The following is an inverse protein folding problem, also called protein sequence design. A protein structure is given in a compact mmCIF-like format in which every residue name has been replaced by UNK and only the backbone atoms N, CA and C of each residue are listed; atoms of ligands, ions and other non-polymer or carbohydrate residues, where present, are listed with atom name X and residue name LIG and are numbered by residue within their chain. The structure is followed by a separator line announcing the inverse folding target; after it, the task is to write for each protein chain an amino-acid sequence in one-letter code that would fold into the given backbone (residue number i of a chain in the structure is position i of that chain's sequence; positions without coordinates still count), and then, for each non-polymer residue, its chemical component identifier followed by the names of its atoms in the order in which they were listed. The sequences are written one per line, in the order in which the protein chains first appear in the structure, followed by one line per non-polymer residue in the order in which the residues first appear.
data_IF_730875047883
#
_entry.id   IF_730875047883
#
_cell.length_a   1.000
_cell.length_b   1.000
_cell.length_c   1.000
_cell.angle_alpha   90.00
_cell.angle_beta   90.00
_cell.angle_gamma   90.00
#
_symmetry.space_group_name_H-M   'P 1'
#
loop_
_entity.id
_entity.type
_entity.pdbx_description
1 polymer ?
#
# COMPACT_ATOMS: atom_id res chain seq x y z
N UNK A 1 5.28 18.61 -22.41
CA UNK A 1 5.39 18.01 -23.69
C UNK A 1 5.94 17.05 -23.50
N UNK A 2 5.71 15.76 -24.75
CA UNK A 2 6.12 14.95 -24.78
C UNK A 2 7.30 14.60 -25.69
N UNK A 3 8.37 13.56 -25.00
CA UNK A 3 9.84 13.45 -25.77
C UNK A 3 9.53 13.07 -26.91
N UNK A 4 8.77 12.02 -27.27
CA UNK A 4 8.22 11.97 -28.40
C UNK A 4 6.59 11.82 -28.58
N UNK A 5 6.42 12.09 -29.30
CA UNK A 5 4.47 12.05 -30.08
C UNK A 5 4.32 11.93 -31.17
N UNK A 6 3.77 11.22 -31.34
CA UNK A 6 3.70 10.42 -32.66
C UNK A 6 1.95 10.37 -32.79
N UNK A 7 2.16 11.23 -34.24
CA UNK A 7 0.54 11.00 -34.11
C UNK A 7 -0.32 10.23 -35.66
N UNK A 8 -0.94 9.49 -35.66
CA UNK A 8 -1.30 8.60 -36.77
C UNK A 8 -2.63 8.96 -37.29
N UNK A 9 -3.25 9.44 -36.57
CA UNK A 9 -5.11 9.88 -36.82
C UNK A 9 -5.24 9.38 -38.38
N UNK A 10 -4.43 10.04 -39.50
CA UNK A 10 -4.73 10.18 -40.85
C UNK A 10 -4.80 8.79 -41.62
N UNK A 11 -5.36 8.88 -42.55
CA UNK A 11 -5.51 7.71 -43.24
C UNK A 11 -4.70 6.82 -43.34
N UNK A 12 -3.88 5.18 -43.05
CA UNK A 12 -2.81 4.57 -43.32
C UNK A 12 -2.75 3.87 -42.28
N UNK A 13 -1.27 2.94 -42.55
CA UNK A 13 -0.86 2.10 -41.21
C UNK A 13 0.58 2.67 -40.95
N UNK A 14 0.66 2.77 -39.63
CA UNK A 14 1.54 3.30 -38.91
C UNK A 14 1.93 2.51 -38.02
N UNK A 15 3.51 2.29 -37.85
CA UNK A 15 4.41 1.37 -37.12
C UNK A 15 5.11 1.99 -36.33
N UNK A 16 5.62 1.75 -35.00
CA UNK A 16 6.73 2.80 -34.60
C UNK A 16 7.01 1.35 -34.04
N UNK A 17 8.34 1.20 -34.12
CA UNK A 17 9.12 0.54 -33.05
C UNK A 17 10.48 1.24 -32.31
N UNK A 18 10.12 0.36 -30.82
CA UNK A 18 11.74 0.61 -30.60
C UNK A 18 12.22 0.08 -29.65
N UNK A 19 13.12 -0.48 -29.63
CA UNK A 19 13.91 -1.88 -29.56
C UNK A 19 15.71 -1.74 -28.46
N UNK A 20 15.99 -1.72 -27.47
CA UNK A 20 16.96 -1.59 -27.00
C UNK A 20 17.21 0.03 -26.33
N UNK A 21 16.13 0.57 -26.26
CA UNK A 21 16.31 1.84 -26.02
C UNK A 21 16.52 1.98 -24.21
N UNK A 22 17.01 3.42 -23.98
CA UNK A 22 16.81 3.82 -22.50
C UNK A 22 15.87 5.15 -22.86
N UNK A 23 14.92 5.59 -22.30
CA UNK A 23 14.13 6.42 -21.99
C UNK A 23 14.46 7.13 -20.43
N UNK A 24 14.47 8.18 -20.11
CA UNK A 24 14.97 9.29 -18.96
C UNK A 24 13.81 10.15 -18.73
N UNK A 25 13.03 10.40 -18.08
CA UNK A 25 12.12 11.23 -17.54
C UNK A 25 12.72 12.00 -16.81
N UNK A 26 13.46 13.71 -17.03
CA UNK A 26 13.82 14.30 -16.16
C UNK A 26 13.05 15.94 -15.42
N UNK A 27 11.94 15.23 -15.25
CA UNK A 27 11.04 15.81 -14.49
C UNK A 27 9.54 16.29 -15.35
N UNK A 28 8.40 16.34 -14.46
CA UNK A 28 7.44 16.79 -15.00
C UNK A 28 6.37 17.26 -13.62
N UNK A 29 5.78 17.97 -14.16
CA UNK A 29 4.34 18.74 -13.20
C UNK A 29 3.46 17.73 -13.67
N UNK A 30 2.50 17.65 -12.93
CA UNK A 30 1.08 17.72 -12.81
C UNK A 30 0.52 17.62 -14.63
N UNK A 31 0.72 16.66 -15.30
CA UNK A 31 0.01 17.11 -16.96
C UNK A 31 0.61 17.39 -17.79
N UNK A 32 2.10 17.58 -17.47
CA UNK A 32 3.34 18.33 -18.18
C UNK A 32 3.69 16.99 -19.46
N UNK A 33 3.06 16.34 -20.01
CA UNK A 33 3.65 15.35 -21.33
C UNK A 33 4.18 13.81 -20.49
N UNK A 34 5.37 13.34 -21.08
CA UNK A 34 6.11 12.06 -20.79
C UNK A 34 6.89 11.79 -21.67
N UNK A 35 7.53 10.74 -21.61
CA UNK A 35 8.45 9.99 -22.40
C UNK A 35 7.76 9.63 -24.24
N UNK A 36 6.78 8.88 -24.26
CA UNK A 36 6.14 8.65 -25.79
C UNK A 36 4.67 8.78 -25.38
N UNK A 37 4.13 9.63 -26.69
CA UNK A 37 2.76 10.04 -26.92
C UNK A 37 2.53 9.05 -27.55
N UNK A 38 1.90 8.09 -28.31
CA UNK A 38 1.35 7.27 -29.70
C UNK A 38 0.12 7.39 -29.83
N UNK A 39 -0.69 8.09 -30.80
CA UNK A 39 -1.63 8.01 -31.21
C UNK A 39 -2.10 7.16 -32.67
N UNK A 40 -2.68 6.05 -33.14
CA UNK A 40 -3.31 5.65 -34.54
C UNK A 40 -1.53 4.70 -34.84
N UNK A 41 -1.03 4.34 -33.96
CA UNK A 41 0.18 3.53 -34.35
C UNK A 41 -0.05 2.33 -34.22
N UNK A 42 0.90 1.07 -34.36
CA UNK A 42 1.22 -0.01 -34.11
C UNK A 42 2.48 -0.14 -33.86
N UNK A 43 2.28 -0.24 -32.18
CA UNK A 43 3.81 -0.44 -31.55
C UNK A 43 4.08 -1.52 -31.45
N UNK A 44 5.50 -1.28 -31.28
CA UNK A 44 6.43 -2.62 -30.66
C UNK A 44 7.69 -1.83 -29.69
N UNK A 45 7.67 -2.37 -28.50
CA UNK A 45 8.46 -1.95 -27.46
C UNK A 45 9.31 -2.93 -26.83
N UNK A 46 10.62 -2.92 -27.60
CA UNK A 46 11.23 -4.21 -26.70
C UNK A 46 12.44 -3.62 -26.66
N UNK A 47 13.43 -4.96 -25.03
CA UNK A 47 14.51 -4.75 -24.79
C UNK A 47 14.27 -3.30 -24.45
N UNK A 48 13.61 -2.49 -23.32
CA UNK A 48 13.82 -0.78 -23.45
C UNK A 48 13.60 -1.09 -21.74
N UNK A 49 14.30 0.36 -21.14
CA UNK A 49 13.85 0.70 -20.00
C UNK A 49 13.42 2.41 -19.95
N UNK A 50 12.43 2.23 -19.27
CA UNK A 50 12.04 3.11 -19.09
C UNK A 50 12.05 3.89 -17.60
N UNK A 51 12.49 4.82 -17.42
CA UNK A 51 12.84 5.59 -15.78
C UNK A 51 12.36 7.15 -15.46
N UNK A 52 12.44 7.23 -14.15
CA UNK A 52 12.46 8.52 -13.69
C UNK A 52 13.90 9.09 -13.45
N UNK A 53 14.65 9.70 -14.11
CA UNK A 53 15.90 10.14 -13.37
C UNK A 53 16.15 11.01 -12.33
N UNK A 54 16.11 10.63 -11.08
CA UNK A 54 16.40 11.48 -9.90
C UNK A 54 17.39 11.99 -9.86
N UNK A 55 17.46 13.49 -10.62
CA UNK A 55 18.50 14.33 -10.35
C UNK A 55 18.85 14.50 -9.12
N UNK A 56 19.99 13.84 -8.97
CA UNK A 56 20.87 14.31 -7.27
C UNK A 56 19.46 14.81 -6.30
N UNK A 57 19.69 13.69 -5.57
CA UNK A 57 18.92 14.01 -4.11
C UNK A 57 18.46 14.61 -4.07
N UNK A 58 17.05 15.51 -4.32
CA UNK A 58 16.71 17.10 -4.10
C UNK A 58 16.39 16.54 -2.68
N UNK A 59 17.01 17.16 -2.23
CA UNK A 59 16.60 17.68 -0.58
C UNK A 59 15.10 18.41 -1.12
N UNK A 60 13.86 17.58 -1.50
CA UNK A 60 12.62 18.19 -1.53
C UNK A 60 12.35 18.09 0.29
N UNK A 61 13.05 19.27 0.70
CA UNK A 61 12.95 20.57 2.20
C UNK A 61 11.21 19.55 2.04
N UNK A 62 10.86 19.10 3.27
CA UNK A 62 9.42 18.33 3.28
C UNK A 62 8.50 20.02 3.42
N UNK A 63 9.10 21.12 3.30
CA UNK A 63 8.74 22.34 3.84
C UNK A 63 8.20 22.80 2.17
N UNK A 64 8.69 22.55 1.54
CA UNK A 64 8.07 22.70 -0.32
C UNK A 64 6.88 21.89 -0.87
N UNK A 65 6.73 20.93 0.26
CA UNK A 65 5.74 19.78 0.20
C UNK A 65 4.41 20.83 0.68
N UNK A 66 5.26 21.68 1.73
CA UNK A 66 3.74 21.42 2.74
C UNK A 66 3.56 23.13 1.92
N UNK A 67 4.04 23.97 1.19
CA UNK A 67 3.54 25.76 1.26
C UNK A 67 2.61 25.26 -0.10
N UNK A 68 2.07 23.93 -0.78
CA UNK A 68 1.05 24.33 -1.50
C UNK A 68 0.05 23.67 -0.27
N UNK A 69 0.29 23.12 0.36
CA UNK A 69 -0.34 22.67 1.48
C UNK A 69 -1.71 23.84 2.26
N UNK A 70 -1.43 24.78 2.37
CA UNK A 70 -1.92 26.10 3.25
C UNK A 70 -3.22 27.03 2.55
N UNK A 71 -2.80 27.09 1.04
CA UNK A 71 -4.31 27.83 0.14
C UNK A 71 -4.97 26.86 -1.18
N UNK A 72 -5.23 26.08 -0.38
CA UNK A 72 -6.20 25.25 -1.65
C UNK A 72 -7.17 24.30 -0.37
N UNK A 73 -8.57 24.96 -0.39
CA UNK A 73 -9.20 23.98 0.70
C UNK A 73 -9.47 22.55 0.61
N UNK A 74 -9.72 22.07 1.67
CA UNK A 74 -9.56 20.70 1.68
C UNK A 74 -10.99 19.74 0.96
N UNK A 75 -11.65 19.99 -0.54
CA UNK A 75 -12.35 19.58 -0.79
C UNK A 75 -12.28 18.82 -2.05
N UNK A 76 -11.19 18.25 -2.27
CA UNK A 76 -11.52 17.67 -3.62
C UNK A 76 -10.26 16.66 -3.03
N UNK A 77 -10.46 16.04 -1.76
CA UNK A 77 -10.06 14.02 -1.81
C UNK A 77 -10.66 13.32 -2.49
N UNK A 78 -11.13 13.71 -3.73
CA UNK A 78 -11.76 12.49 -4.33
C UNK A 78 -10.97 11.32 -5.51
N UNK A 79 -10.89 10.42 -4.99
CA UNK A 79 -10.56 9.03 -4.98
C UNK A 79 -8.76 9.32 -5.94
N UNK A 80 -8.08 7.87 -5.78
CA UNK A 80 -7.29 7.29 -6.50
C UNK A 80 -7.27 7.32 -8.10
N UNK A 81 -8.09 8.46 -8.57
CA UNK A 81 -8.27 8.56 -10.33
C UNK A 81 -7.10 9.23 -10.33
N UNK A 82 -6.05 9.24 -11.30
CA UNK A 82 -5.17 8.87 -12.26
C UNK A 82 -5.26 9.10 -13.12
N UNK A 83 -5.31 10.00 -14.30
CA UNK A 83 -5.42 9.77 -15.86
C UNK A 83 -3.92 9.77 -16.44
N UNK A 84 -2.91 10.59 -15.99
CA UNK A 84 -1.26 10.55 -16.28
C UNK A 84 -1.03 8.79 -16.39
N UNK A 85 0.43 9.34 -16.99
CA UNK A 85 0.91 8.30 -17.44
C UNK A 85 2.24 8.95 -17.74
N UNK A 86 3.65 8.76 -17.78
CA UNK A 86 4.97 8.48 -18.44
C UNK A 86 4.82 7.92 -20.10
N UNK A 87 4.16 7.01 -20.36
CA UNK A 87 3.89 6.62 -21.65
C UNK A 87 2.61 5.98 -22.09
N UNK A 88 2.24 6.35 -23.29
CA UNK A 88 0.50 6.29 -23.74
C UNK A 88 0.67 6.02 -24.93
N UNK A 89 -0.40 4.62 -25.09
CA UNK A 89 -0.98 4.37 -26.84
C UNK A 89 -2.27 4.35 -26.40
N UNK A 90 -2.73 5.28 -27.84
CA UNK A 90 -4.27 4.78 -28.27
C UNK A 90 -4.46 4.69 -29.90
N UNK A 91 -5.84 4.52 -29.94
CA UNK A 91 -6.57 3.72 -31.03
C UNK A 91 -6.33 2.57 -32.29
N UNK A 92 -5.06 2.27 -31.25
CA UNK A 92 -3.96 0.80 -31.82
C UNK A 92 -3.64 -0.43 -31.05
N UNK A 93 -2.72 -1.16 -32.02
CA UNK A 93 -2.21 -2.26 -30.67
C UNK A 93 -0.46 -1.71 -30.45
N UNK A 94 -0.19 -1.95 -29.05
CA UNK A 94 0.88 -1.64 -28.72
C UNK A 94 1.31 -3.36 -28.14
N UNK A 95 2.88 -3.90 -28.65
CA UNK A 95 3.19 -5.19 -27.97
C UNK A 95 4.50 -4.20 -26.94
N UNK A 96 4.48 -5.01 -25.55
CA UNK A 96 5.53 -4.50 -25.03
C UNK A 96 6.50 -5.60 -24.64
N UNK A 97 7.81 -5.99 -25.18
CA UNK A 97 8.39 -7.29 -24.45
C UNK A 97 9.65 -6.66 -23.53
N UNK A 98 10.28 -7.78 -22.44
CA UNK A 98 11.70 -7.21 -22.02
C UNK A 98 11.61 -5.87 -21.61
N UNK A 99 10.47 -4.91 -20.52
CA UNK A 99 10.49 -3.90 -20.93
C UNK A 99 10.57 -3.66 -19.28
N UNK A 100 11.21 -2.59 -18.58
CA UNK A 100 10.89 -2.00 -17.36
C UNK A 100 10.34 -0.81 -17.36
N UNK A 101 10.14 -0.41 -16.21
CA UNK A 101 9.43 1.23 -16.35
C UNK A 101 9.22 1.35 -14.41
N UNK A 102 10.40 2.37 -14.17
CA UNK A 102 10.60 2.24 -12.86
C UNK A 102 10.47 4.20 -12.17
N UNK A 103 10.22 3.99 -10.85
CA UNK A 103 10.17 5.56 -10.57
C UNK A 103 9.78 6.58 -10.69
N UNK A 104 8.25 6.03 -11.79
CA UNK A 104 7.15 7.35 -12.44
C UNK A 104 6.30 7.77 -11.26
N UNK A 105 6.13 8.97 -10.61
CA UNK A 105 5.51 9.78 -9.74
C UNK A 105 3.97 9.66 -10.68
N UNK A 106 3.71 9.61 -11.32
CA UNK A 106 2.00 10.38 -12.17
C UNK A 106 1.78 9.18 -13.21
N UNK A 107 2.23 7.88 -12.45
CA UNK A 107 1.86 6.61 -13.39
C UNK A 107 2.95 6.09 -14.64
N UNK A 108 2.84 4.92 -14.81
CA UNK A 108 3.78 4.70 -15.82
C UNK A 108 3.05 4.40 -17.08
N UNK A 109 2.21 3.57 -17.49
CA UNK A 109 1.41 3.17 -18.76
C UNK A 109 -0.04 3.50 -18.51
N UNK A 110 -0.30 4.21 -19.91
CA UNK A 110 -1.73 4.43 -20.08
C UNK A 110 -1.88 3.47 -21.18
N UNK A 111 -3.35 3.19 -20.97
CA UNK A 111 -3.94 2.70 -22.30
C UNK A 111 -4.90 3.51 -22.55
N UNK A 112 -4.93 4.30 -23.80
CA UNK A 112 -5.82 5.22 -24.20
C UNK A 112 -7.13 4.69 -24.76
N UNK A 113 -8.12 5.80 -25.18
CA UNK A 113 -8.73 5.30 -26.11
C UNK A 113 -8.72 4.44 -26.90
N UNK A 114 -9.32 3.11 -27.40
CA UNK A 114 -9.37 2.19 -28.38
C UNK A 114 -8.24 1.66 -28.33
N UNK A 115 -7.67 1.94 -27.59
CA UNK A 115 -5.80 0.92 -27.32
C UNK A 115 -6.16 -0.13 -26.90
N UNK A 116 -5.13 -1.29 -27.59
CA UNK A 116 -5.06 -2.51 -27.40
C UNK A 116 -3.61 -2.55 -26.99
N UNK A 117 -3.23 -2.88 -25.55
CA UNK A 117 -2.04 -2.94 -24.88
C UNK A 117 -1.91 -4.57 -25.06
N UNK A 118 -0.85 -4.84 -24.99
CA UNK A 118 -0.24 -6.62 -24.66
C UNK A 118 1.22 -6.28 -24.10
N UNK A 119 1.05 -6.56 -22.77
CA UNK A 119 2.45 -6.96 -21.99
C UNK A 119 2.54 -7.96 -21.74
N UNK A 120 3.87 -8.56 -22.12
CA UNK A 120 3.99 -10.09 -21.67
C UNK A 120 4.72 -10.57 -20.47
N UNK A 121 5.08 -11.34 -20.05
CA UNK A 121 5.27 -11.73 -18.63
C UNK A 121 6.72 -11.30 -18.19
N UNK A 122 7.43 -11.16 -19.45
CA UNK A 122 8.97 -10.07 -19.08
C UNK A 122 8.94 -8.71 -18.91
N UNK A 123 7.93 -8.04 -18.49
CA UNK A 123 7.52 -6.30 -18.29
C UNK A 123 7.68 -6.51 -16.97
N UNK A 124 8.23 -5.80 -16.49
CA UNK A 124 8.57 -5.54 -15.27
C UNK A 124 7.93 -3.80 -14.69
N UNK A 125 7.34 -3.54 -13.38
CA UNK A 125 6.86 -2.09 -13.10
C UNK A 125 7.68 -2.21 -11.02
N UNK A 126 7.96 -1.27 -10.81
CA UNK A 126 8.61 -1.62 -9.52
C UNK A 126 8.59 0.50 -9.26
N UNK A 127 8.56 0.88 -8.12
CA UNK A 127 8.63 2.09 -7.49
C UNK A 127 7.86 2.87 -8.09
N UNK A 128 7.06 3.02 -9.34
CA UNK A 128 6.31 4.33 -9.72
C UNK A 128 4.89 4.70 -8.66
N UNK A 129 5.69 4.83 -7.22
CA UNK A 129 4.96 6.31 -6.26
C UNK A 129 4.45 7.38 -6.17
N UNK A 130 3.01 7.94 -6.46
CA UNK A 130 2.70 9.32 -6.43
C UNK A 130 3.44 9.84 -5.32
N UNK A 131 3.97 11.25 -5.77
CA UNK A 131 3.62 12.64 -5.22
C UNK A 131 2.42 13.19 -4.45
N UNK A 132 1.51 12.60 -3.35
CA UNK A 132 0.48 13.09 -3.14
C UNK A 132 0.15 13.14 -1.63
N UNK A 133 -0.27 14.02 -1.28
CA UNK A 133 -0.95 14.58 -0.20
C UNK A 133 -1.22 13.76 1.37
N UNK A 134 -2.03 12.52 0.59
CA UNK A 134 -2.84 11.59 1.87
C UNK A 134 -1.61 10.38 1.79
N UNK A 135 -1.66 9.75 3.36
CA UNK A 135 -0.58 8.81 3.69
C UNK A 135 -1.01 7.23 3.26
N UNK A 136 -1.81 7.23 3.16
CA UNK A 136 -2.76 6.34 2.03
C UNK A 136 -2.52 5.93 0.91
N UNK A 137 -2.52 6.72 -0.08
CA UNK A 137 -2.14 6.98 -1.56
C UNK A 137 -0.36 7.00 -1.81
N UNK A 138 0.23 7.54 -1.00
CA UNK A 138 1.77 7.76 -1.04
C UNK A 138 1.84 6.21 -1.41
N UNK A 139 1.37 5.38 0.04
CA UNK A 139 1.93 3.28 -0.65
C UNK A 139 1.17 2.95 -1.75
N UNK A 140 0.41 3.39 -2.51
CA UNK A 140 -0.54 3.18 -3.47
C UNK A 140 0.34 3.68 -5.01
N UNK A 141 1.39 2.24 -5.44
CA UNK A 141 2.04 2.26 -6.58
C UNK A 141 0.65 2.81 -7.71
N UNK A 142 1.08 3.28 -8.72
CA UNK A 142 0.61 3.76 -10.09
C UNK A 142 1.56 3.34 -11.04
N UNK A 143 0.65 1.94 -11.35
CA UNK A 143 1.67 1.72 -12.54
C UNK A 143 0.86 1.61 -14.06
N UNK A 144 -0.42 1.49 -14.41
CA UNK A 144 -1.19 1.28 -15.26
C UNK A 144 -2.37 1.63 -15.10
N UNK A 145 -2.78 2.84 -16.05
CA UNK A 145 -4.14 3.16 -15.84
C UNK A 145 -4.80 2.58 -17.41
N UNK A 146 -6.10 1.91 -17.17
CA UNK A 146 -6.59 1.53 -18.52
C UNK A 146 -8.16 1.97 -18.30
N UNK A 147 -8.62 3.35 -18.27
CA UNK A 147 -9.84 3.85 -17.89
C UNK A 147 -9.80 5.27 -19.29
N UNK A 148 -10.70 5.00 -20.53
CA UNK A 148 -11.00 5.54 -20.90
C UNK A 148 -12.40 5.24 -21.35
N UNK A 149 -13.43 6.74 -21.94
CA UNK A 149 -14.72 6.48 -22.73
C UNK A 149 -15.68 5.75 -22.78
N UNK A 150 -17.24 6.16 -23.05
CA UNK A 150 -18.30 5.26 -22.97
C UNK A 150 -18.47 4.91 -24.34
N UNK A 151 -17.49 5.13 -25.58
CA UNK A 151 -17.29 4.74 -26.80
C UNK A 151 -16.11 4.05 -26.97
N UNK A 152 -16.26 2.31 -27.00
CA UNK A 152 -15.31 1.63 -27.47
C UNK A 152 -14.38 1.01 -26.62
N UNK A 153 -14.20 -0.28 -26.94
CA UNK A 153 -13.39 -1.04 -25.52
C UNK A 153 -12.07 -0.96 -26.07
N UNK A 154 -11.63 -0.09 -24.55
CA UNK A 154 -10.09 -0.02 -24.88
C UNK A 154 -9.64 -1.89 -23.89
N UNK A 155 -8.37 -2.35 -24.12
CA UNK A 155 -7.99 -3.24 -24.03
C UNK A 155 -6.49 -3.66 -23.82
N UNK A 156 -6.27 -3.86 -21.97
CA UNK A 156 -5.12 -4.81 -21.44
C UNK A 156 -5.03 -6.04 -21.53
N UNK A 157 -4.34 -6.55 -22.02
CA UNK A 157 -3.74 -8.19 -22.20
C UNK A 157 -2.15 -7.92 -21.78
N UNK A 158 -2.24 -9.07 -20.34
CA UNK A 158 -1.16 -9.28 -19.61
C UNK A 158 -1.14 -10.07 -19.25
N UNK A 159 0.14 -11.20 -19.24
CA UNK A 159 1.04 -12.62 -19.06
C UNK A 159 1.59 -11.82 -17.82
N UNK A 160 1.35 -12.64 -16.48
CA UNK A 160 2.25 -12.42 -15.23
C UNK A 160 3.32 -10.78 -15.57
N UNK A 161 2.54 -9.43 -15.16
CA UNK A 161 3.36 -8.92 -15.24
C UNK A 161 3.97 -8.50 -13.86
N UNK A 162 5.36 -8.50 -13.92
CA UNK A 162 6.03 -8.57 -12.80
C UNK A 162 6.04 -7.32 -12.35
N UNK A 163 4.73 -7.08 -11.70
CA UNK A 163 4.87 -5.32 -10.38
C UNK A 163 6.00 -6.46 -9.52
N UNK A 164 6.76 -5.39 -8.69
CA UNK A 164 7.49 -5.78 -8.13
C UNK A 164 7.64 -4.43 -6.65
N UNK A 165 7.86 -5.29 -5.80
CA UNK A 165 8.15 -4.50 -4.67
C UNK A 165 9.27 -3.75 -4.74
N UNK A 166 9.02 -2.82 -4.00
CA UNK A 166 10.68 -1.84 -3.58
C UNK A 166 11.54 -2.36 -2.44
N UNK A 167 12.54 -2.97 -2.94
CA UNK A 167 13.58 -3.18 -1.77
C UNK A 167 14.65 -1.91 -0.79
N UNK A 168 15.07 -2.41 0.43
CA UNK A 168 15.46 -0.79 0.70
C UNK A 168 16.44 -0.92 -0.22
N UNK A 169 16.62 0.73 -1.01
CA UNK A 169 18.38 0.68 -1.61
C UNK A 169 17.58 0.80 -3.24
N UNK A 170 16.23 0.65 -3.01
CA UNK A 170 15.24 1.33 -4.73
C UNK A 170 15.25 0.01 -5.59
N UNK A 171 15.97 -0.88 -5.16
CA UNK A 171 16.11 -2.60 -6.41
C UNK A 171 14.61 -2.64 -6.40
N UNK A 172 14.90 -3.67 -7.47
CA UNK A 172 13.44 -4.53 -7.97
C UNK A 172 13.18 -5.64 -6.53
N UNK A 173 12.54 -5.44 -5.85
CA UNK A 173 12.35 -7.18 -5.17
C UNK A 173 11.50 -7.79 -5.37
N UNK A 174 10.47 -8.66 -4.55
CA UNK A 174 9.64 -9.85 -4.61
C UNK A 174 8.49 -9.06 -5.72
N UNK A 175 7.98 -10.41 -6.26
CA UNK A 175 6.73 -9.87 -6.92
C UNK A 175 5.49 -9.26 -6.13
N UNK A 176 5.14 -8.25 -6.22
CA UNK A 176 3.74 -7.62 -5.55
C UNK A 176 2.68 -8.24 -5.94
N UNK A 177 2.40 -8.73 -5.13
CA UNK A 177 0.71 -9.62 -5.32
C UNK A 177 -0.81 -8.81 -5.62
N UNK A 178 -0.08 -7.36 -5.21
CA UNK A 178 -0.70 -6.01 -5.75
C UNK A 178 -0.32 -5.93 -7.19
N UNK A 179 -1.53 -5.80 -8.39
CA UNK A 179 -1.41 -5.07 -9.29
C UNK A 179 -1.00 -3.89 -9.76
N UNK A 180 -1.55 -2.53 -9.05
CA UNK A 180 -1.92 -1.57 -8.78
C UNK A 180 -2.37 -0.80 -10.78
N UNK A 181 -3.19 -1.89 -10.85
CA UNK A 181 -4.01 -1.43 -12.44
C UNK A 181 -5.04 -0.34 -11.76
N UNK A 182 -5.24 0.61 -12.11
CA UNK A 182 -6.87 1.35 -12.29
C UNK A 182 -7.41 1.14 -13.64
N UNK A 183 -8.21 0.14 -13.43
CA UNK A 183 -9.23 -0.02 -14.51
C UNK A 183 -10.36 -0.25 -14.35
N UNK A 184 -11.23 0.54 -14.66
CA UNK A 184 -12.66 0.33 -15.11
C UNK A 184 -13.69 -0.32 -15.65
N UNK A 185 -14.41 -1.36 -15.10
CA UNK A 185 -15.30 -2.81 -15.30
C UNK A 185 -15.76 -2.60 -16.46
N UNK A 186 -16.07 -1.46 -17.22
CA UNK A 186 -17.18 -1.52 -18.22
C UNK A 186 -16.53 -0.33 -19.82
N UNK A 187 -15.25 0.35 -19.56
CA UNK A 187 -14.34 1.25 -19.99
C UNK A 187 -13.02 -0.12 -20.51
N UNK A 188 -12.38 -0.60 -19.94
CA UNK A 188 -11.50 -1.55 -20.04
C UNK A 188 -11.86 -2.95 -19.58
N UNK A 189 -11.39 -3.64 -20.69
CA UNK A 189 -11.30 -4.81 -20.67
C UNK A 189 -10.11 -5.76 -20.66
N UNK A 190 -9.84 -6.73 -19.29
CA UNK A 190 -8.57 -7.30 -19.40
C UNK A 190 -8.57 -8.66 -19.41
N UNK A 191 -7.50 -9.56 -20.03
CA UNK A 191 -6.98 -10.58 -20.74
C UNK A 191 -5.77 -10.94 -20.05
N UNK A 192 -5.21 -11.99 -20.53
CA UNK A 192 -4.48 -12.94 -19.82
C UNK A 192 -4.47 -13.01 -18.28
N UNK A 193 -3.28 -13.69 -18.11
CA UNK A 193 -3.39 -13.99 -16.48
C UNK A 193 -3.56 -12.50 -15.39
N UNK A 194 -3.95 -11.65 -15.68
CA UNK A 194 -4.06 -10.18 -15.10
C UNK A 194 -5.81 -10.98 -14.87
N UNK A 195 -6.69 -11.31 -15.20
CA UNK A 195 -7.74 -11.36 -15.47
C UNK A 195 -8.12 -12.45 -13.95
N UNK A 196 -7.39 -13.15 -13.53
CA UNK A 196 -7.07 -14.11 -12.14
C UNK A 196 -7.03 -12.83 -10.63
N UNK A 197 -6.34 -12.03 -10.99
CA UNK A 197 -5.82 -10.78 -10.23
C UNK A 197 -6.77 -9.80 -10.03
N UNK A 198 -8.16 -10.32 -10.38
CA UNK A 198 -9.71 -9.20 -10.22
C UNK A 198 -9.34 -8.91 -8.83
N UNK A 199 -8.87 -10.00 -7.78
CA UNK A 199 -9.05 -9.56 -6.10
C UNK A 199 -7.91 -8.64 -5.85
N UNK A 200 -6.57 -8.12 -6.43
CA UNK A 200 -5.65 -7.82 -6.02
C UNK A 200 -5.60 -5.92 -7.35
N UNK A 201 -6.39 -5.94 -7.94
CA UNK A 201 -6.74 -4.21 -8.61
C UNK A 201 -7.21 -3.33 -7.45
N UNK A 202 -6.13 -2.04 -8.09
CA UNK A 202 -6.45 -0.70 -7.55
C UNK A 202 -7.72 -0.43 -6.99
N UNK A 203 -8.36 -0.86 -7.80
CA UNK A 203 -9.90 0.23 -7.69
C UNK A 203 -11.09 -0.24 -6.69
N UNK A 204 -10.59 -1.70 -6.38
CA UNK A 204 -11.78 -1.69 -4.93
C UNK A 204 -10.68 -2.41 -3.96
N UNK A 205 -11.05 -2.18 -2.50
CA UNK A 205 -10.38 -3.08 -1.69
C UNK A 205 -10.59 -4.09 -1.76
N UNK A 206 -10.02 -5.03 -0.86
CA UNK A 206 -10.51 -6.45 -0.69
C UNK A 206 -10.44 -6.86 0.88
N UNK A 207 -11.29 -6.78 1.41
CA UNK A 207 -11.21 -6.98 3.14
C UNK A 207 -11.28 -8.73 3.46
N UNK A 208 -10.67 -9.36 3.93
CA UNK A 208 -10.78 -10.70 4.48
C UNK A 208 -11.28 -11.44 5.74
N UNK A 209 -10.80 -10.64 6.57
CA UNK A 209 -10.56 -10.59 8.06
C UNK A 209 -11.31 -8.94 8.87
N UNK A 210 -12.40 -9.14 9.92
CA UNK A 210 -12.32 -8.41 10.78
C UNK A 210 -12.11 -8.79 12.26
N UNK A 211 -11.43 -7.91 12.87
CA UNK A 211 -11.61 -8.33 14.59
C UNK A 211 -11.95 -6.92 15.21
N UNK A 212 -12.54 -7.05 16.22
CA UNK A 212 -12.86 -6.10 16.86
C UNK A 212 -13.34 -6.32 18.50
N UNK A 213 -12.45 -5.53 19.58
CA UNK A 213 -12.26 -5.42 20.83
C UNK A 213 -12.34 -4.27 21.68
N UNK A 214 -13.34 -4.61 22.54
CA UNK A 214 -13.24 -3.31 23.60
C UNK A 214 -11.61 -2.99 24.33
N UNK A 215 -11.49 -2.27 24.53
CA UNK A 215 -10.21 -1.96 25.76
C UNK A 215 -10.82 -0.49 26.42
N UNK A 216 -9.57 -0.09 27.54
CA UNK A 216 -9.81 0.57 28.88
C UNK A 216 -10.25 2.22 28.06
N UNK A 217 -10.29 2.48 27.31
CA UNK A 217 -10.09 3.75 26.12
C UNK A 217 -11.20 3.94 24.79
N UNK A 218 -12.08 2.57 24.94
CA UNK A 218 -12.38 2.45 23.30
C UNK A 218 -12.47 1.41 22.94
N UNK A 219 -12.73 1.07 21.63
CA UNK A 219 -12.73 -0.18 20.37
C UNK A 219 -11.42 0.17 19.54
N UNK A 220 -10.57 -1.28 19.82
CA UNK A 220 -9.48 -1.55 19.18
C UNK A 220 -9.96 -2.24 18.05
N UNK A 221 -9.87 -2.32 16.32
CA UNK A 221 -10.22 -2.79 15.58
C UNK A 221 -8.52 -3.27 14.65
N UNK A 222 -8.68 -4.34 13.99
CA UNK A 222 -7.70 -5.00 13.19
C UNK A 222 -8.84 -5.89 11.74
N UNK A 223 -8.12 -4.88 11.16
CA UNK A 223 -8.45 -5.45 9.14
C UNK A 223 -7.67 -6.13 8.52
N UNK A 224 -7.24 -7.10 7.85
CA UNK A 224 -7.09 -8.13 7.19
C UNK A 224 -7.22 -8.08 5.86
N UNK A 225 -6.68 -8.00 4.47
CA UNK A 225 -7.07 -7.69 2.91
C UNK A 225 -6.25 -8.75 2.69
N UNK A 226 -6.10 -8.94 1.50
CA UNK A 226 -5.06 -9.24 0.13
C UNK A 226 -4.91 -7.90 -0.42
N UNK A 227 -5.80 -6.94 -0.01
CA UNK A 227 -5.27 -5.93 -0.64
C UNK A 227 -6.16 -4.56 -0.59
N UNK A 228 -5.98 -3.51 0.76
CA UNK A 228 -6.53 -2.86 1.31
C UNK A 228 -6.44 -1.37 0.79
N UNK A 229 -5.44 -1.06 0.30
CA UNK A 229 -5.02 0.31 -0.52
C UNK A 229 -6.11 0.01 -1.84
N UNK A 230 -7.03 0.82 -2.22
CA UNK A 230 -7.99 1.00 -3.17
C UNK A 230 -8.18 2.05 -3.45
N UNK A 231 -8.86 2.64 -4.32
CA UNK A 231 -9.20 3.66 -4.85
C UNK A 231 -10.79 4.58 -3.93
N UNK A 232 -11.39 3.32 -4.10
CA UNK A 232 -12.52 3.18 -2.42
C UNK A 232 -12.14 3.46 -1.40
N UNK A 233 -12.55 4.27 -0.26
CA UNK A 233 -12.37 4.29 0.94
C UNK A 233 -12.93 3.08 2.14
N UNK A 234 -12.65 2.71 2.79
CA UNK A 234 -12.78 1.61 3.94
C UNK A 234 -13.28 2.64 5.07
N UNK A 235 -14.91 1.88 5.24
CA UNK A 235 -15.45 2.67 6.21
C UNK A 235 -15.82 1.67 7.43
N UNK A 236 -15.67 2.00 8.80
CA UNK A 236 -15.96 1.22 9.78
C UNK A 236 -17.45 1.76 10.02
N UNK A 237 -18.40 0.50 10.23
CA UNK A 237 -19.73 0.69 10.31
C UNK A 237 -19.74 0.49 11.85
N UNK A 238 -20.10 1.04 12.89
CA UNK A 238 -20.65 0.31 14.35
C UNK A 238 -21.69 0.84 14.19
N UNK A 239 -22.81 -0.19 14.61
CA UNK A 239 -23.95 -0.84 15.13
C UNK A 239 -24.03 -0.97 16.43
N UNK A 240 -25.31 -0.71 17.12
CA UNK A 240 -25.70 -1.09 18.60
C UNK A 240 -26.29 -2.49 17.99
N UNK A 241 -25.88 -3.51 19.25
CA UNK A 241 -26.73 -5.22 19.12
C UNK A 241 -27.50 -4.88 20.16
N UNK A 242 -29.09 -4.55 19.77
CA UNK A 242 -29.71 -4.85 20.45
C UNK A 242 -30.47 -6.25 20.61
N UNK A 243 -30.46 -6.40 21.68
CA UNK A 243 -31.14 -8.11 22.02
C UNK A 243 -32.78 -7.17 21.57
N UNK A 244 -33.58 -8.33 20.36
CA UNK A 244 -34.66 -8.24 20.88
C UNK A 244 -35.47 -7.19 20.02
N UNK A 245 -35.39 -6.25 19.68
CA UNK A 245 -36.60 -5.58 18.69
C UNK A 245 -36.96 -6.05 17.56
N UNK A 246 -37.95 -6.86 17.13
CA UNK A 246 -37.80 -7.08 15.51
C UNK A 246 -38.63 -5.63 15.48
N UNK A 247 -37.49 -5.43 13.80
CA UNK A 247 -38.10 -4.05 13.21
C UNK A 247 -37.81 -2.34 13.96
N UNK A 248 -36.91 -2.61 14.99
CA UNK A 248 -35.55 -1.62 15.26
C UNK A 248 -34.97 -1.00 14.32
N UNK A 249 -34.65 0.18 13.84
CA UNK A 249 -34.13 1.04 13.04
C UNK A 249 -32.91 1.12 14.20
N UNK A 250 -31.88 0.01 13.83
CA UNK A 250 -30.35 0.17 15.15
C UNK A 250 -29.64 1.69 14.71
N UNK A 251 -29.68 2.24 15.60
CA UNK A 251 -28.74 3.74 14.97
C UNK A 251 -27.42 2.92 14.88
N UNK A 252 -26.68 3.41 13.50
CA UNK A 252 -25.66 3.21 12.99
C UNK A 252 -24.54 4.33 12.90
N UNK A 253 -23.21 4.05 13.58
CA UNK A 253 -22.20 5.22 12.78
C UNK A 253 -21.04 4.75 12.18
N UNK A 254 -20.95 5.56 11.12
CA UNK A 254 -19.53 5.24 9.85
C UNK A 254 -18.53 6.26 10.65
N UNK A 255 -17.45 5.70 10.38
CA UNK A 255 -16.08 6.10 10.44
C UNK A 255 -14.94 5.96 9.79
N UNK A 256 -14.86 7.00 9.17
CA UNK A 256 -13.51 6.49 7.98
C UNK A 256 -12.32 6.29 8.73
N UNK A 257 -11.86 5.27 7.80
CA UNK A 257 -10.77 4.01 8.32
C UNK A 257 -9.06 5.12 8.53
N UNK A 258 -9.49 6.17 7.65
CA UNK A 258 -8.37 6.46 7.30
C UNK A 258 -7.79 7.59 8.71
N UNK A 259 -8.83 7.94 9.28
CA UNK A 259 -9.06 9.46 10.36
C UNK A 259 -8.70 8.46 11.80
N UNK A 260 -9.04 7.42 11.74
CA UNK A 260 -8.90 6.24 12.93
C UNK A 260 -7.52 5.81 12.90
N UNK A 261 -6.91 5.35 11.73
CA UNK A 261 -6.11 3.96 11.94
C UNK A 261 -4.96 4.49 12.54
N UNK A 262 -4.48 3.84 13.10
CA UNK A 262 -3.21 3.59 14.23
C UNK A 262 -2.24 2.86 14.04
N UNK A 263 -2.18 2.04 12.89
CA UNK A 263 -1.44 1.88 11.82
C UNK A 263 -1.67 1.09 10.44
N UNK A 264 -0.72 1.55 9.41
CA UNK A 264 -1.33 1.20 8.24
C UNK A 264 -0.22 1.18 7.16
N UNK A 265 0.47 0.12 7.42
CA UNK A 265 1.83 0.66 6.90
C UNK A 265 2.30 -0.41 5.70
N UNK A 266 0.92 -1.63 5.35
CA UNK A 266 0.96 -2.67 4.95
C UNK A 266 -0.10 -2.58 3.87
N UNK A 267 -0.36 -3.12 2.29
CA UNK A 267 -1.53 -3.32 1.52
C UNK A 267 -2.22 -4.57 2.36
N UNK A 268 -2.13 -4.89 3.21
CA UNK A 268 -2.32 -6.56 3.88
C UNK A 268 -3.21 -6.75 5.25
N UNK A 269 -2.44 -5.41 6.17
CA UNK A 269 -3.21 -5.02 7.71
C UNK A 269 -3.33 -3.14 7.75
N UNK A 270 -4.48 -3.35 8.47
CA UNK A 270 -4.59 -2.27 8.99
C UNK A 270 -5.39 -2.28 10.51
N UNK A 271 -4.71 -1.24 11.34
CA UNK A 271 -5.58 -1.61 13.17
C UNK A 271 -5.91 -0.18 12.59
N UNK A 272 -7.21 -0.03 13.19
CA UNK A 272 -8.05 1.44 14.14
C UNK A 272 -7.98 1.11 14.83
N UNK A 273 -8.26 2.37 15.86
CA UNK A 273 -9.04 2.91 17.20
C UNK A 273 -10.11 4.18 16.78
N UNK A 274 -11.03 3.66 17.72
CA UNK A 274 -12.24 4.78 17.52
C UNK A 274 -12.23 5.10 19.37
N UNK A 275 -11.70 5.92 19.76
CA UNK A 275 -11.96 6.17 21.56
C UNK A 275 -13.94 6.40 21.57
N UNK A 276 -13.90 6.44 23.35
CA UNK A 276 -15.72 6.04 23.64
C UNK A 276 -15.81 7.69 23.34
N UNK A 277 -17.18 7.45 22.92
CA UNK A 277 -17.49 9.04 22.35
C UNK A 277 -19.27 8.89 22.77
N UNK A 278 -20.06 9.78 21.57
CA UNK A 278 -21.36 10.01 22.50
C UNK A 278 -22.07 8.69 21.66
N UNK A 279 -21.80 7.79 20.87
CA UNK A 279 -22.02 6.99 20.09
C UNK A 279 -21.38 5.02 21.05
N UNK A 280 -20.52 5.51 20.56
CA UNK A 280 -19.39 4.16 21.82
C UNK A 280 -19.48 4.48 23.05
N UNK A 281 -19.50 3.63 23.82
CA UNK A 281 -19.78 3.66 25.20
C UNK A 281 -19.98 2.39 25.79
N UNK A 282 -18.94 2.28 27.22
CA UNK A 282 -19.12 0.86 27.99
C UNK A 282 -20.34 0.51 28.53
N UNK A 283 -20.15 -0.84 28.51
CA UNK A 283 -21.41 -1.60 28.71
C UNK A 283 -22.34 -2.05 27.38
N UNK A 284 -22.30 -1.16 26.41
CA UNK A 284 -22.81 -1.56 25.71
C UNK A 284 -22.23 -2.87 24.81
N UNK A 285 -23.34 -3.79 23.74
CA UNK A 285 -22.91 -4.77 22.90
C UNK A 285 -22.79 -4.02 21.80
N UNK A 286 -21.63 -4.14 20.79
CA UNK A 286 -22.12 -3.77 19.31
C UNK A 286 -21.50 -4.42 18.36
N UNK A 287 -21.77 -4.34 17.05
CA UNK A 287 -21.40 -5.16 15.95
C UNK A 287 -20.31 -4.08 15.25
N UNK A 288 -19.23 -4.04 14.85
CA UNK A 288 -18.46 -3.55 13.63
C UNK A 288 -18.59 -4.22 12.47
N UNK A 289 -18.61 -3.80 11.74
CA UNK A 289 -18.56 -4.10 10.12
C UNK A 289 -17.70 -3.13 9.20
N UNK A 290 -17.77 -3.81 7.55
CA UNK A 290 -16.81 -3.13 7.29
C UNK A 290 -17.50 -2.50 5.67
N UNK A 291 -16.99 -1.47 5.58
CA UNK A 291 -17.92 -1.26 4.00
C UNK A 291 -16.28 0.08 3.08
N UNK A 292 -17.25 -0.22 1.61
CA UNK A 292 -15.92 -0.12 1.00
C UNK A 292 -17.17 0.59 -0.17
N UNK A 293 -16.07 2.50 0.55
CA UNK A 293 -17.33 3.18 -1.26
C UNK A 293 -16.53 4.91 -1.13
N UNK A 294 -16.82 5.93 -2.07
CA UNK A 294 -16.44 6.85 -2.40
C UNK A 294 -16.77 7.94 -1.32
N UNK A 295 -17.93 7.76 -0.28
CA UNK A 295 -18.48 8.39 0.49
C UNK A 295 -19.01 7.67 1.52
N UNK A 296 -19.20 7.86 2.89
CA UNK A 296 -19.90 7.32 4.00
C UNK A 296 -21.56 6.58 3.00
N UNK A 297 -22.23 7.43 2.12
CA UNK A 297 -23.61 7.10 2.11
C UNK A 297 -23.42 6.54 0.95
N UNK A 298 -22.38 6.27 0.22
CA UNK A 298 -22.45 5.38 -1.08
C UNK A 298 -21.65 3.90 -0.97
N UNK A 299 -21.06 4.12 0.12
CA UNK A 299 -19.88 2.27 0.92
C UNK A 299 -20.82 1.67 0.84
N UNK A 300 -21.03 0.61 0.49
CA UNK A 300 -21.67 -0.68 0.40
C UNK A 300 -20.81 -1.95 1.31
N UNK A 301 -21.50 -2.44 1.99
CA UNK A 301 -20.67 -3.41 3.09
C UNK A 301 -20.30 -4.52 2.38
N UNK A 302 -18.53 -5.02 2.82
CA UNK A 302 -18.15 -5.89 2.71
C UNK A 302 -18.79 -7.24 3.37
N UNK A 303 -18.46 -8.56 1.94
CA UNK A 303 -19.51 -9.41 2.52
C UNK A 303 -18.56 -11.13 2.23
N UNK A 304 -18.82 -11.81 3.07
CA UNK A 304 -17.91 -12.82 2.94
C UNK A 304 -18.48 -14.17 1.38
N UNK A 305 -17.62 -14.90 1.58
CA UNK A 305 -18.28 -15.81 0.31
C UNK A 305 -19.65 -16.54 0.03
N UNK A 306 -20.04 -16.42 1.35
CA UNK A 306 -21.29 -17.07 2.17
C UNK A 306 -22.52 -16.06 1.96
N UNK A 307 -21.70 -13.99 1.41
CA UNK A 307 -22.90 -13.45 1.30
C UNK A 307 -23.31 -12.83 2.68
N UNK A 308 -22.68 -13.03 3.29
CA UNK A 308 -23.09 -12.47 4.78
C UNK A 308 -21.99 -10.91 5.19
N UNK A 309 -22.96 -10.07 5.90
CA UNK A 309 -21.82 -8.95 5.96
C UNK A 309 -20.57 -9.68 6.88
N UNK A 310 -19.20 -9.21 6.82
CA UNK A 310 -18.48 -9.11 7.33
C UNK A 310 -18.76 -8.42 8.39
N UNK A 311 -18.38 -8.77 9.72
CA UNK A 311 -18.74 -8.39 10.99
C UNK A 311 -17.61 -8.99 12.17
N UNK A 312 -17.80 -8.04 13.23
CA UNK A 312 -16.92 -8.64 14.56
C UNK A 312 -18.12 -8.42 15.25
N UNK A 313 -18.58 -9.47 16.43
CA UNK A 313 -18.94 -8.66 17.38
C UNK A 313 -18.37 -7.91 18.77
N UNK A 314 -18.50 -7.20 19.42
CA UNK A 314 -17.80 -6.37 20.26
C UNK A 314 -18.09 -7.31 21.81
N UNK A 315 -17.44 -7.89 22.24
CA UNK A 315 -18.13 -8.34 23.58
C UNK A 315 -18.00 -7.08 24.56
N UNK A 316 -18.37 -6.57 25.48
CA UNK A 316 -18.78 -5.14 26.07
C UNK A 316 -17.09 -5.49 27.74
N UNK A 317 -16.56 -4.49 27.49
CA UNK A 317 -15.96 -4.25 28.70
C UNK A 317 -16.55 -5.05 29.51
N UNK A 318 -15.85 -5.73 30.64
CA UNK A 318 -16.83 -5.54 31.89
C UNK A 318 -16.03 -4.28 32.76
N UNK A 319 -16.72 -3.75 33.79
CA UNK A 319 -16.03 -2.46 34.47
C UNK A 319 -15.39 -3.65 35.67
N UNK A 320 -13.99 -3.48 35.54
CA UNK A 320 -13.65 -4.34 36.92
C UNK A 320 -14.43 -3.43 38.13
N UNK A 321 -15.37 -3.74 38.18
CA UNK A 321 -16.08 -3.89 39.66
C UNK A 321 -15.47 -5.34 40.17
N UNK A 322 -14.60 -5.09 41.22
CA UNK A 322 -14.19 -6.17 42.31
C UNK A 322 -15.27 -6.53 43.14
N UNK A 323 -16.03 -7.79 42.38
CA UNK A 323 -16.45 -8.49 42.90
C UNK A 323 -16.24 -10.04 43.07
N UNK A 324 -15.39 -10.56 44.28
CA UNK A 324 -14.73 -12.06 44.47
C UNK A 324 -15.84 -12.39 44.62
N UNK A 325 -16.26 -13.75 43.84
CA UNK A 325 -17.12 -14.86 43.86
C UNK A 325 -16.95 -15.74 42.90
N UNK A 326 -16.64 -16.96 42.96
CA UNK A 326 -16.41 -18.07 42.43
C UNK A 326 -15.91 -18.65 40.93
N UNK A 327 -15.05 -18.14 40.27
CA UNK A 327 -14.51 -19.21 39.53
C UNK A 327 -14.31 -20.58 39.54
N UNK A 328 -15.27 -21.40 39.04
CA UNK A 328 -14.91 -23.05 38.88
C UNK A 328 -14.02 -22.58 38.07
N UNK A 329 -12.71 -23.27 38.34
CA UNK A 329 -11.23 -23.33 37.28
C UNK A 329 -11.69 -24.32 35.90
N UNK A 330 -11.23 -23.46 34.92
CA UNK A 330 -10.92 -24.20 33.68
C UNK A 330 -9.41 -23.53 33.04
N UNK A 331 -8.43 -24.48 33.64
CA UNK A 331 -7.52 -24.11 33.68
C UNK A 331 -6.50 -23.01 32.56
N UNK A 332 -6.04 -22.20 32.74
CA UNK A 332 -5.25 -21.27 32.28
C UNK A 332 -3.97 -21.28 33.46
N UNK A 333 -3.17 -21.06 32.95
CA UNK A 333 -1.52 -20.78 33.71
C UNK A 333 -2.32 -19.10 34.66
N UNK A 334 -2.28 -19.68 35.88
CA UNK A 334 -2.35 -19.20 36.42
C UNK A 334 -1.57 -17.42 36.98
N UNK A 335 -2.07 -16.40 37.14
CA UNK A 335 -1.55 -14.73 37.01
C UNK A 335 0.15 -14.82 37.96
N UNK A 336 -0.26 -15.83 38.99
CA UNK A 336 0.86 -15.83 39.53
C UNK A 336 2.02 -16.24 38.84
N UNK A 337 1.94 -17.50 37.89
CA UNK A 337 3.01 -17.75 37.13
C UNK A 337 3.54 -16.39 36.14
N UNK A 338 2.24 -16.14 35.88
CA UNK A 338 3.06 -14.92 34.03
C UNK A 338 3.79 -13.86 35.27
N UNK A 339 3.32 -13.50 36.38
CA UNK A 339 4.40 -12.45 37.18
C UNK A 339 5.65 -12.84 37.47
N UNK A 340 5.79 -14.39 37.75
CA UNK A 340 6.71 -15.04 37.67
C UNK A 340 7.93 -14.88 36.32
N UNK A 341 6.92 -15.03 35.38
CA UNK A 341 7.69 -15.26 34.21
C UNK A 341 8.10 -14.11 34.03
N UNK A 342 7.41 -12.36 34.14
CA UNK A 342 7.90 -11.23 33.79
C UNK A 342 9.33 -11.29 34.54
N UNK A 343 9.11 -11.34 35.83
CA UNK A 343 10.28 -11.11 36.83
C UNK A 343 11.55 -11.90 36.80
N UNK A 344 11.83 -13.00 35.79
CA UNK A 344 12.53 -13.78 35.33
C UNK A 344 13.35 -13.01 34.12
N UNK A 345 12.25 -12.79 32.96
CA UNK A 345 12.43 -11.93 32.26
C UNK A 345 13.51 -10.69 32.17
N UNK A 346 13.06 -9.64 33.13
CA UNK A 346 13.82 -8.94 33.60
C UNK A 346 14.98 -9.20 33.88
N UNK A 347 15.54 -10.18 34.59
CA UNK A 347 16.56 -10.13 35.44
C UNK A 347 17.45 -11.02 34.51
N UNK A 348 17.42 -11.88 33.18
CA UNK A 348 18.04 -12.18 32.39
C UNK A 348 18.15 -11.24 31.47
N UNK A 349 17.18 -10.09 30.86
CA UNK A 349 17.64 -8.69 30.13
C UNK A 349 18.95 -7.85 30.94
N UNK A 350 18.61 -7.72 32.65
CA UNK A 350 19.76 -6.90 32.83
C UNK A 350 21.10 -7.60 32.92
N UNK A 351 21.13 -9.00 33.15
CA UNK A 351 22.40 -9.72 32.97
C UNK A 351 22.93 -9.71 31.68
N UNK A 352 22.02 -9.65 30.42
CA UNK A 352 22.51 -9.21 29.19
C UNK A 352 23.20 -8.02 28.79
N UNK A 353 22.61 -7.23 29.61
CA UNK A 353 22.66 -5.68 29.19
C UNK A 353 24.40 -5.52 29.99
N UNK A 354 24.82 -6.01 31.26
CA UNK A 354 26.01 -6.27 32.09
C UNK A 354 27.02 -7.43 31.02
N UNK A 355 26.30 -7.72 30.77
CA UNK A 355 27.83 -8.80 29.65
C UNK A 355 27.98 -8.03 28.46
N UNK A 356 27.09 -7.43 27.89
CA UNK A 356 27.46 -7.01 26.68
C UNK A 356 28.32 -5.36 27.04
N UNK A 357 28.14 -4.79 28.02
CA UNK A 357 28.67 -3.46 29.05
C UNK A 357 30.51 -3.97 29.20
N UNK A 358 30.22 -5.11 29.67
CA UNK A 358 31.51 -6.06 30.45
C UNK A 358 32.57 -6.33 28.67
N UNK A 359 32.24 -6.84 27.72
CA UNK A 359 32.61 -7.36 26.14
C UNK A 359 33.08 -5.99 25.73
N UNK A 360 32.29 -4.80 25.80
CA UNK A 360 32.47 -3.34 25.54
C UNK A 360 33.49 -3.11 25.80
N UNK A 361 33.50 -2.69 27.02
CA UNK A 361 34.66 -2.70 28.05
C UNK A 361 35.60 -2.85 28.04
N UNK A 362 35.94 -4.66 28.19
CA UNK A 362 36.91 -5.34 27.94
C UNK A 362 37.68 -4.84 26.21
N UNK A 363 36.71 -4.80 25.17
CA UNK A 363 37.13 -4.40 23.70
C UNK A 363 38.15 -3.14 23.77
N UNK A 364 37.25 -2.15 24.28
CA UNK A 364 37.67 -0.98 24.69
C UNK A 364 39.34 -0.90 25.40
N UNK A 365 39.60 -1.64 26.21
CA UNK A 365 40.61 -2.17 27.20
C UNK A 365 41.64 -2.62 26.36
N UNK A 366 41.35 -3.54 25.55
CA UNK A 366 42.74 -4.46 24.44
C UNK A 366 42.76 -3.72 23.29
N UNK A 367 42.05 -2.36 22.90
CA UNK A 367 42.40 -1.60 22.34
C UNK A 367 43.67 -0.39 22.61
N UNK A 368 43.59 -0.81 24.06
CA UNK A 368 44.88 0.82 24.67
C UNK A 368 46.08 -0.19 25.09
N UNK A 369 46.53 -1.16 24.87
CA UNK A 369 47.70 -1.59 25.32
C UNK A 369 49.01 -1.22 24.22
N UNK A 370 49.65 -0.49 24.47
CA UNK A 370 50.83 0.20 23.66
C UNK A 370 51.98 -1.03 23.47
N UNK A 371 52.01 -0.86 22.10
CA UNK A 371 53.34 -1.89 21.77
C UNK A 371 54.67 -1.26 22.49
N UNK A 372 54.52 -2.18 23.06
CA UNK A 372 55.92 -2.17 23.62
C UNK A 372 57.23 -2.38 22.55
N UNK A 373 57.73 -1.60 21.79
CA UNK A 373 59.02 -1.35 20.75
C UNK A 373 59.82 -2.43 21.20
N UNK A 374 60.15 -3.42 21.08
CA UNK A 374 61.34 -4.19 20.88
C UNK A 374 62.96 -4.02 20.30
N UNK A 375 63.51 -2.92 21.41
CA UNK A 375 65.02 -3.08 20.92
C UNK A 375 65.54 -4.14 20.41
N UNK A 376 65.83 -4.11 19.56
CA UNK A 376 66.64 -5.78 18.92
C UNK A 376 68.26 -5.36 19.15
N UNK A 377 68.27 -6.42 20.31
CA UNK A 377 69.50 -6.83 20.70
C UNK A 377 69.70 -8.32 21.00
N UNK A 378 70.39 -9.20 19.97
CA UNK A 378 71.83 -9.69 19.88
C UNK A 378 72.29 -10.89 18.95
N UNK A 379 73.04 -11.04 18.52
CA UNK A 379 73.98 -12.75 18.00
C UNK A 379 74.84 -12.20 17.35
N UNK A 380 76.13 -11.78 17.64
CA UNK A 380 77.20 -12.91 18.13
C UNK A 380 77.81 -13.70 16.64
N UNK A 381 79.05 -12.96 16.63
CA UNK A 381 80.03 -13.80 16.18
C UNK A 381 79.95 -15.02 15.61
N UNK A 382 80.62 -15.20 14.95
CA UNK A 382 82.40 -15.84 14.25
C UNK A 382 83.45 -15.10 13.12
#
# INVERSE_FOLDING_TARGET
CYGISLDGSSSGEHSFIANGCIFEELGKEEDDGGLIYSIGFSSIIKDCIFRYHQMNKINIDPFWRMNKILNEGEEDEQACEWNSASVTFAEKSARIENTTFAGFTYGALRVGKLGKVTLTDTVKFYSNVPVVKSLRLQKSERNIVCNEDYTGQTQLSAESVSFRKTELGGYPGDVSENKWILAKPYTCELFGSIVQSKNYLLYKPYVTNLAAIFNSEGVLISIRGTSLFGCYQLWIDVKENAASVLNAVMPSQKYLLEQYATSWDSDTNATAFIPFNTFIQKGKRMVVSVSIGVTANMSLPVRTPKGQELAADVQPAQDEGIEEEDIEEKKGLSALVIAAIVVVSILVFLSLVIIISALVCYRLNRKNKPELVEVGSVGYTK
#
